data_IF_109161021603
#
_entry.id   IF_109161021603
#
_cell.length_a   1.000
_cell.length_b   1.000
_cell.length_c   1.000
_cell.angle_alpha   90.00
_cell.angle_beta   90.00
_cell.angle_gamma   90.00
#
_symmetry.space_group_name_H-M   'P 1'
#
loop_
_entity.id
_entity.type
_entity.pdbx_description
1 polymer ?
#
# COMPACT_ATOMS: atom_id res chain seq x y z
N UNK A 1 1.66 -47.48 -0.68
CA UNK A 1 2.15 -46.17 0.30
C UNK A 1 1.64 -44.99 -0.13
N UNK A 2 0.52 -44.43 0.13
CA UNK A 2 0.61 -43.01 -0.27
C UNK A 2 1.38 -41.85 0.60
N UNK A 3 2.11 -41.58 0.28
CA UNK A 3 2.95 -40.43 0.46
C UNK A 3 2.21 -39.37 0.81
N UNK A 4 1.78 -39.29 1.89
CA UNK A 4 0.62 -37.77 2.81
C UNK A 4 1.97 -36.72 2.34
N UNK A 5 1.47 -36.11 1.40
CA UNK A 5 1.96 -34.51 1.14
C UNK A 5 2.19 -33.86 2.35
N UNK A 6 3.05 -33.51 3.08
CA UNK A 6 3.06 -32.32 4.04
C UNK A 6 2.43 -31.08 3.15
N UNK A 7 1.65 -30.59 3.58
CA UNK A 7 0.60 -29.48 3.71
C UNK A 7 1.35 -28.16 4.51
N UNK A 8 2.71 -27.87 3.72
CA UNK A 8 3.81 -26.65 4.11
C UNK A 8 2.64 -25.77 4.89
N UNK A 9 2.42 -25.98 6.62
CA UNK A 9 1.59 -24.41 6.99
C UNK A 9 1.85 -22.89 6.19
N UNK A 10 1.06 -22.40 6.07
CA UNK A 10 0.88 -21.12 5.64
C UNK A 10 1.68 -20.54 6.70
N UNK A 11 2.34 -19.28 6.44
CA UNK A 11 2.63 -18.99 7.87
C UNK A 11 1.50 -18.02 8.36
N UNK A 12 1.42 -17.66 9.06
CA UNK A 12 0.28 -17.44 10.24
C UNK A 12 0.83 -16.06 9.86
N UNK A 13 -0.25 -15.23 9.46
CA UNK A 13 -0.28 -13.86 9.14
C UNK A 13 -1.33 -12.99 10.32
N UNK A 14 -0.23 -12.20 11.18
CA UNK A 14 -0.53 -11.46 12.33
C UNK A 14 -1.24 -9.99 11.69
N UNK A 15 -2.53 -9.57 12.12
CA UNK A 15 -3.39 -8.71 11.38
C UNK A 15 -3.39 -7.67 12.86
N UNK A 16 -3.21 -6.33 12.45
CA UNK A 16 -3.29 -5.23 13.14
C UNK A 16 -3.79 -3.81 12.97
N UNK A 17 -4.61 -3.55 13.68
CA UNK A 17 -5.62 -2.20 13.42
C UNK A 17 -4.99 -0.95 13.83
N UNK A 18 -4.67 0.20 13.47
CA UNK A 18 -3.85 1.40 13.92
C UNK A 18 -4.80 2.14 13.64
N UNK A 19 -4.62 3.16 14.39
CA UNK A 19 -5.46 4.39 14.64
C UNK A 19 -4.54 5.68 14.93
N UNK A 20 -3.96 6.30 14.09
CA UNK A 20 -3.06 7.39 14.02
C UNK A 20 -3.38 9.05 14.23
N UNK A 21 -4.04 9.34 15.19
CA UNK A 21 -4.18 10.91 15.24
C UNK A 21 -3.30 11.82 14.32
N UNK A 22 -3.53 12.26 13.79
CA UNK A 22 -2.85 13.47 12.49
C UNK A 22 -2.54 14.84 13.66
N UNK A 23 -1.10 14.67 13.51
CA UNK A 23 -1.06 16.52 14.16
C UNK A 23 -0.57 17.59 13.28
N UNK A 24 0.47 16.66 12.07
CA UNK A 24 1.24 17.37 11.45
C UNK A 24 1.22 17.10 9.89
N UNK A 25 0.87 18.04 8.92
CA UNK A 25 1.56 17.13 7.54
C UNK A 25 1.89 18.07 6.64
N UNK A 26 2.99 17.49 5.72
CA UNK A 26 3.69 18.65 5.02
C UNK A 26 3.08 17.81 2.91
N UNK A 27 2.48 18.76 2.46
CA UNK A 27 2.72 18.48 0.89
C UNK A 27 3.21 18.95 -0.45
N UNK A 28 4.02 18.35 -1.40
CA UNK A 28 4.11 18.58 -2.35
C UNK A 28 3.83 18.32 -3.62
N UNK A 29 3.18 18.70 -4.37
CA UNK A 29 2.66 18.66 -5.96
C UNK A 29 3.87 18.64 -6.98
N UNK A 30 4.47 18.30 -7.96
CA UNK A 30 5.38 18.10 -8.69
C UNK A 30 4.64 17.83 -10.39
N UNK A 31 4.60 18.61 -11.28
CA UNK A 31 4.62 18.40 -12.32
C UNK A 31 5.64 18.11 -13.37
N UNK A 32 5.86 17.48 -14.03
CA UNK A 32 6.97 17.39 -15.27
C UNK A 32 6.66 16.48 -16.42
N UNK A 33 7.59 17.14 -17.22
CA UNK A 33 7.57 15.88 -18.50
C UNK A 33 9.00 14.89 -18.29
N UNK A 34 7.94 13.31 -18.64
CA UNK A 34 8.37 12.30 -18.82
C UNK A 34 10.22 12.25 -19.69
N UNK A 35 10.73 12.32 -18.56
CA UNK A 35 12.30 12.55 -18.77
C UNK A 35 13.03 11.45 -20.27
N UNK A 36 12.16 10.29 -20.20
CA UNK A 36 12.36 9.26 -21.36
C UNK A 36 12.33 10.18 -22.70
N UNK A 37 11.62 11.31 -23.01
CA UNK A 37 11.51 11.61 -24.30
C UNK A 37 12.82 12.49 -24.53
N UNK A 38 13.35 12.82 -23.62
CA UNK A 38 15.06 13.09 -23.50
C UNK A 38 16.03 12.53 -23.52
N UNK A 39 15.62 10.94 -23.09
CA UNK A 39 16.94 10.28 -22.80
C UNK A 39 16.14 8.78 -23.09
N UNK A 40 15.94 8.30 -24.34
CA UNK A 40 14.82 7.41 -24.55
C UNK A 40 16.01 5.94 -24.45
N UNK A 41 17.04 6.11 -24.45
CA UNK A 41 17.94 5.05 -23.84
C UNK A 41 18.09 4.44 -22.07
N UNK A 42 17.62 5.76 -21.53
CA UNK A 42 17.20 5.08 -20.42
C UNK A 42 15.78 4.64 -19.90
N UNK A 43 14.84 4.49 -21.17
CA UNK A 43 13.51 4.24 -21.46
C UNK A 43 13.29 2.39 -21.41
N UNK A 44 14.30 1.46 -21.59
CA UNK A 44 14.50 0.33 -21.47
C UNK A 44 13.17 -0.38 -21.22
N UNK A 45 12.61 0.25 -19.90
CA UNK A 45 11.44 -0.42 -19.20
C UNK A 45 10.21 -0.07 -19.48
N UNK A 46 10.20 1.21 -19.98
CA UNK A 46 8.94 1.90 -20.54
C UNK A 46 8.02 1.64 -21.29
N UNK A 47 7.40 0.99 -21.09
CA UNK A 47 5.52 0.97 -21.65
C UNK A 47 5.58 2.04 -23.01
N UNK A 48 5.16 1.70 -24.10
CA UNK A 48 4.86 2.89 -25.31
C UNK A 48 3.71 3.82 -24.97
N UNK A 49 2.74 2.77 -24.45
CA UNK A 49 1.57 3.56 -23.51
C UNK A 49 2.16 4.82 -21.84
N UNK A 50 3.45 4.47 -22.03
CA UNK A 50 3.55 5.49 -20.46
C UNK A 50 3.05 6.99 -20.67
N UNK A 51 2.45 8.01 -19.68
CA UNK A 51 2.46 8.99 -20.11
C UNK A 51 3.28 10.28 -20.05
N UNK A 52 3.34 11.35 -21.18
CA UNK A 52 3.88 12.27 -21.41
C UNK A 52 4.66 13.22 -20.20
N UNK A 53 3.27 13.29 -19.67
CA UNK A 53 3.34 14.41 -18.35
C UNK A 53 3.24 13.45 -17.30
N UNK A 54 3.92 13.51 -16.33
CA UNK A 54 4.25 13.05 -15.02
C UNK A 54 3.62 14.22 -14.06
N UNK A 55 2.67 13.54 -13.20
CA UNK A 55 2.47 14.27 -11.59
C UNK A 55 2.80 13.25 -10.35
N UNK A 56 3.26 14.12 -9.90
CA UNK A 56 3.43 13.35 -8.43
C UNK A 56 2.88 13.88 -7.23
N UNK A 57 2.43 13.42 -6.70
CA UNK A 57 1.69 14.22 -5.10
C UNK A 57 2.23 13.35 -4.30
N UNK A 58 4.00 14.21 -3.28
CA UNK A 58 3.81 13.46 -2.23
C UNK A 58 3.28 14.22 -0.90
N UNK A 59 2.30 13.48 -0.02
CA UNK A 59 1.91 13.63 1.33
C UNK A 59 2.58 13.31 2.54
N UNK A 60 3.54 14.12 3.50
CA UNK A 60 3.90 13.39 4.50
C UNK A 60 3.17 13.79 5.80
N UNK A 61 3.13 12.64 6.45
CA UNK A 61 1.97 12.55 7.60
C UNK A 61 2.44 12.25 8.74
N UNK A 62 2.85 13.11 10.24
CA UNK A 62 3.43 12.50 10.95
C UNK A 62 2.01 12.65 12.20
N UNK A 63 1.90 11.85 13.30
CA UNK A 63 0.86 11.52 13.62
C UNK A 63 1.61 10.63 15.04
N UNK A 64 0.42 10.88 16.09
CA UNK A 64 0.59 9.91 17.54
C UNK A 64 -0.39 8.35 17.10
N UNK A 65 0.18 7.27 17.55
CA UNK A 65 -0.98 6.28 17.32
C UNK A 65 -1.80 6.19 18.70
N UNK A 66 -2.81 6.14 18.64
CA UNK A 66 -3.80 5.76 19.63
C UNK A 66 -4.56 4.74 19.88
N UNK A 67 -4.37 3.79 19.24
CA UNK A 67 -5.08 2.21 18.39
C UNK A 67 -3.80 1.39 18.52
N UNK A 68 -3.45 0.26 18.51
CA UNK A 68 -3.50 -0.65 19.75
C UNK A 68 -3.23 -0.09 20.96
N UNK A 69 -3.70 -0.10 22.09
CA UNK A 69 -3.18 0.35 23.45
C UNK A 69 -1.46 -0.24 23.43
N UNK A 70 -1.13 -1.11 22.64
CA UNK A 70 0.28 -1.73 22.81
C UNK A 70 1.22 -0.92 22.43
N UNK A 71 0.75 -0.17 21.26
CA UNK A 71 1.52 1.38 20.41
C UNK A 71 0.78 2.70 20.39
N UNK A 72 0.06 2.62 21.90
CA UNK A 72 -0.54 3.75 22.06
C UNK A 72 0.53 5.02 22.44
N UNK A 73 0.62 6.36 21.55
CA UNK A 73 1.96 7.17 21.86
C UNK A 73 3.16 7.11 21.35
N UNK A 74 3.08 5.89 20.38
CA UNK A 74 3.79 5.94 19.82
C UNK A 74 3.64 6.69 18.24
N UNK A 75 4.74 7.77 17.63
CA UNK A 75 5.01 8.55 16.65
C UNK A 75 5.23 7.34 15.20
N UNK A 76 4.53 8.26 14.46
CA UNK A 76 4.46 7.66 12.75
C UNK A 76 4.47 8.68 11.91
N UNK A 77 5.58 8.49 11.21
CA UNK A 77 5.25 9.31 10.06
C UNK A 77 5.00 8.02 8.59
N UNK A 78 4.46 8.70 7.81
CA UNK A 78 3.47 7.92 6.62
C UNK A 78 3.94 8.98 5.62
N UNK A 79 4.43 8.64 4.72
CA UNK A 79 4.77 8.99 3.09
C UNK A 79 3.95 8.40 2.63
N UNK A 80 3.52 8.93 1.82
CA UNK A 80 2.43 8.88 0.55
C UNK A 80 2.73 9.71 -0.33
N UNK A 81 2.61 8.71 -1.36
CA UNK A 81 3.07 8.44 -2.84
C UNK A 81 1.68 8.67 -3.71
N UNK A 82 1.57 9.60 -4.48
CA UNK A 82 0.28 9.39 -6.05
C UNK A 82 1.39 9.81 -7.00
N UNK A 83 1.40 8.88 -7.52
CA UNK A 83 2.12 9.28 -8.71
C UNK A 83 1.18 8.43 -10.15
N UNK A 84 1.07 9.05 -11.23
CA UNK A 84 -0.05 8.80 -12.69
C UNK A 84 1.29 7.79 -13.15
N UNK A 85 2.23 7.30 -13.42
CA UNK A 85 2.84 6.58 -14.18
C UNK A 85 2.83 5.33 -13.75
N UNK A 86 1.50 4.36 -14.17
CA UNK A 86 2.03 3.13 -13.78
C UNK A 86 3.17 2.60 -14.36
N UNK A 87 4.05 1.96 -13.49
CA UNK A 87 4.16 0.59 -14.01
C UNK A 87 4.27 -0.25 -12.33
N UNK A 88 3.55 -2.01 -12.62
CA UNK A 88 3.16 -2.91 -11.78
C UNK A 88 1.89 -2.28 -10.86
N UNK A 89 1.49 -1.45 -10.39
CA UNK A 89 1.33 -1.66 -8.68
C UNK A 89 -0.37 -0.99 -8.56
N UNK A 90 -0.49 0.04 -9.10
CA UNK A 90 -1.97 1.16 -8.81
C UNK A 90 -3.09 0.52 -9.69
N UNK A 91 -2.41 0.44 -11.08
CA UNK A 91 -3.37 0.20 -12.26
C UNK A 91 -4.05 -1.51 -12.67
N UNK A 92 -2.79 -2.36 -11.52
CA UNK A 92 -3.06 -3.41 -11.61
C UNK A 92 -4.56 -4.39 -11.60
N UNK A 93 -4.47 -5.09 -12.36
CA UNK A 93 -6.10 -5.62 -11.95
C UNK A 93 -6.23 -7.30 -11.49
N UNK A 94 -7.10 -7.71 -11.28
CA UNK A 94 -6.97 -9.27 -10.54
C UNK A 94 -6.40 -9.91 -11.54
N UNK A 95 -6.56 -10.07 -12.85
CA UNK A 95 -6.33 -10.83 -13.73
C UNK A 95 -4.52 -11.21 -13.28
N UNK A 96 -3.95 -9.89 -13.25
CA UNK A 96 -2.04 -9.45 -12.96
C UNK A 96 -2.23 -10.25 -11.86
N UNK A 97 -2.78 -9.97 -11.39
CA UNK A 97 -2.59 -11.32 -9.40
C UNK A 97 -2.67 -12.46 -9.95
N UNK A 98 -3.77 -13.17 -11.26
CA UNK A 98 -3.80 -14.26 -10.86
C UNK A 98 -2.80 -15.14 -11.40
N UNK A 99 -2.37 -16.57 -10.90
CA UNK A 99 -0.64 -17.21 -10.59
C UNK A 99 -1.16 -17.85 -12.15
N UNK A 100 0.36 -18.07 -12.39
CA UNK A 100 0.63 -18.18 -14.35
C UNK A 100 0.97 -19.60 -14.08
N UNK A 101 1.11 -20.61 -14.92
CA UNK A 101 1.53 -21.50 -15.77
C UNK A 101 3.16 -21.51 -15.80
N UNK A 102 3.97 -22.57 -16.09
CA UNK A 102 5.38 -22.22 -17.20
C UNK A 102 5.13 -21.94 -18.64
N UNK A 103 3.74 -22.55 -18.85
CA UNK A 103 3.62 -21.35 -20.53
C UNK A 103 3.23 -20.24 -20.43
N UNK A 104 2.95 -19.53 -19.27
CA UNK A 104 2.21 -18.09 -18.92
C UNK A 104 0.76 -18.23 -19.22
N UNK A 105 0.17 -19.55 -19.38
CA UNK A 105 -1.42 -19.63 -19.00
C UNK A 105 -1.97 -19.40 -17.46
N UNK A 106 -3.40 -18.66 -17.27
CA UNK A 106 -3.54 -18.31 -16.22
C UNK A 106 -4.28 -19.58 -15.47
N UNK A 107 -3.91 -19.81 -14.05
CA UNK A 107 -4.38 -21.47 -12.88
C UNK A 107 -5.49 -21.08 -12.81
N UNK A 108 -6.59 -22.16 -12.64
CA UNK A 108 -7.75 -22.54 -11.80
C UNK A 108 -7.46 -23.67 -11.10
N UNK A 109 -8.62 -23.75 -9.88
CA UNK A 109 -8.47 -24.92 -9.14
C UNK A 109 -10.15 -25.36 -9.23
N UNK A 110 -10.29 -26.01 -9.34
CA UNK A 110 -11.32 -26.79 -9.80
C UNK A 110 -12.44 -27.33 -8.34
N UNK A 111 -13.50 -26.57 -7.77
CA UNK A 111 -14.15 -26.52 -6.99
C UNK A 111 -15.92 -26.74 -6.90
N UNK A 112 -16.17 -27.64 -6.18
CA UNK A 112 -17.99 -28.37 -6.94
C UNK A 112 -18.31 -27.86 -8.19
N UNK A 113 -17.32 -28.32 -9.02
CA UNK A 113 -18.08 -28.18 -10.50
C UNK A 113 -17.39 -26.72 -11.14
N UNK A 114 -16.70 -26.00 -10.48
CA UNK A 114 -16.54 -24.39 -10.95
C UNK A 114 -15.01 -24.49 -11.15
N UNK A 115 -15.10 -23.68 -12.02
CA UNK A 115 -12.91 -22.98 -12.23
C UNK A 115 -13.04 -21.95 -11.64
N UNK A 116 -12.32 -21.67 -10.32
CA UNK A 116 -12.22 -20.70 -9.40
C UNK A 116 -10.38 -20.15 -9.72
N UNK A 117 -10.17 -19.18 -10.35
CA UNK A 117 -8.59 -18.40 -10.25
C UNK A 117 -8.28 -18.59 -9.21
N UNK A 118 -6.72 -18.94 -9.53
CA UNK A 118 -5.69 -18.69 -8.09
C UNK A 118 -4.88 -17.36 -8.11
N UNK A 119 -5.32 -16.93 -7.26
CA UNK A 119 -4.25 -15.40 -7.26
C UNK A 119 -3.65 -15.24 -6.15
N UNK A 120 -2.26 -14.73 -6.59
CA UNK A 120 -1.01 -14.84 -5.62
C UNK A 120 -1.60 -12.91 -5.21
N UNK A 121 -2.04 -12.79 -4.00
CA UNK A 121 -2.00 -11.17 -4.13
C UNK A 121 -1.04 -10.68 -3.45
N UNK A 122 -0.99 -9.34 -3.89
CA UNK A 122 0.27 -8.41 -3.48
C UNK A 122 0.62 -8.52 -2.47
N UNK A 123 1.84 -8.10 -1.62
CA UNK A 123 2.12 -8.56 -0.13
C UNK A 123 1.54 -7.30 0.91
N UNK A 124 1.21 -6.40 -0.26
CA UNK A 124 0.13 -4.95 0.76
C UNK A 124 0.45 -3.81 -0.51
N UNK A 125 -0.10 -2.21 -0.39
CA UNK A 125 0.05 -1.17 -0.52
C UNK A 125 0.93 -0.50 0.30
N UNK A 126 1.86 -1.13 1.62
CA UNK A 126 3.03 -0.30 1.54
C UNK A 126 3.58 -1.10 3.07
N UNK A 127 4.70 -0.48 2.99
CA UNK A 127 5.31 -1.02 4.49
C UNK A 127 5.23 0.44 5.54
N UNK A 128 5.62 -1.12 6.19
CA UNK A 128 5.58 0.19 7.87
C UNK A 128 7.12 -0.78 8.36
N UNK A 129 8.16 0.64 9.06
CA UNK A 129 9.58 -0.26 9.39
C UNK A 129 9.42 0.51 10.67
N UNK A 130 9.72 0.50 11.53
CA UNK A 130 10.28 0.45 13.38
C UNK A 130 11.60 1.11 13.01
N UNK A 131 11.74 2.58 13.33
CA UNK A 131 12.84 2.71 13.73
C UNK A 131 13.97 2.08 14.73
N UNK A 132 14.75 1.84 14.98
CA UNK A 132 15.44 0.96 15.64
C UNK A 132 15.79 2.23 16.85
N UNK A 133 15.67 1.57 18.21
CA UNK A 133 15.44 2.58 19.14
C UNK A 133 14.49 3.49 19.44
N UNK A 134 13.71 4.08 18.74
CA UNK A 134 13.03 4.71 18.91
C UNK A 134 11.70 4.22 18.97
N UNK A 135 10.42 4.97 19.77
CA UNK A 135 9.27 4.57 19.81
C UNK A 135 8.63 5.11 18.23
N UNK A 136 9.42 5.22 17.58
CA UNK A 136 8.96 5.90 15.99
C UNK A 136 9.02 4.81 15.16
N UNK A 137 8.31 5.24 14.06
CA UNK A 137 7.82 4.29 12.30
C UNK A 137 7.20 4.99 11.74
N UNK A 138 8.26 3.85 10.75
CA UNK A 138 7.54 5.43 9.23
C UNK A 138 7.24 4.26 7.99
N UNK A 139 5.86 4.94 7.66
CA UNK A 139 5.20 4.33 6.70
C UNK A 139 5.55 5.09 5.67
N UNK A 140 5.68 4.08 4.24
CA UNK A 140 5.06 4.55 2.82
C UNK A 140 4.43 3.40 1.84
N UNK A 141 3.39 4.98 1.76
CA UNK A 141 1.67 4.24 1.11
C UNK A 141 2.29 4.66 -0.51
N UNK A 142 1.81 3.61 -1.32
CA UNK A 142 1.59 3.99 -3.02
C UNK A 142 0.32 4.16 -3.12
N UNK A 143 -0.27 5.15 -3.38
CA UNK A 143 -1.74 5.16 -3.53
C UNK A 143 -2.32 6.11 -4.92
N UNK A 144 -3.40 5.61 -5.14
CA UNK A 144 -3.82 5.94 -6.68
C UNK A 144 -3.50 8.29 -6.26
N UNK A 145 -3.57 8.45 -7.44
CA UNK A 145 -3.04 10.46 -7.22
C UNK A 145 -4.73 10.65 -6.74
N UNK A 146 -6.08 10.39 -7.30
CA UNK A 146 -7.11 10.59 -6.57
C UNK A 146 -7.14 10.38 -4.86
N UNK A 147 -6.76 8.86 -4.27
CA UNK A 147 -7.01 9.59 -3.05
C UNK A 147 -5.97 10.32 -2.09
N UNK A 148 -4.76 10.80 -2.45
CA UNK A 148 -3.95 11.87 -2.26
C UNK A 148 -4.03 13.40 -2.16
N UNK A 149 -5.21 13.19 -3.47
CA UNK A 149 -5.76 14.40 -3.56
C UNK A 149 -6.96 14.65 -2.34
N UNK A 150 -7.67 13.56 -2.48
CA UNK A 150 -8.85 13.33 -1.20
C UNK A 150 -8.36 13.44 0.26
N UNK A 151 -7.40 13.18 0.01
CA UNK A 151 -7.06 13.40 1.15
C UNK A 151 -6.37 14.73 2.44
N UNK A 152 -5.84 15.42 0.96
CA UNK A 152 -4.91 16.56 1.51
C UNK A 152 -6.50 17.47 1.29
N UNK A 153 -7.55 17.16 0.87
CA UNK A 153 -9.00 17.97 0.95
C UNK A 153 -9.24 17.96 2.22
N UNK A 154 -8.96 16.77 2.98
CA UNK A 154 -9.36 16.23 4.39
C UNK A 154 -8.51 16.97 5.67
N UNK A 155 -7.12 17.08 4.74
CA UNK A 155 -5.92 17.29 5.58
C UNK A 155 -6.53 19.19 6.15
N UNK A 156 -7.27 19.53 5.29
CA UNK A 156 -7.13 20.95 5.36
C UNK A 156 -8.61 21.61 5.67
N UNK A 157 -9.34 20.76 6.52
CA UNK A 157 -10.57 21.23 6.78
C UNK A 157 -10.85 21.33 8.58
N UNK A 158 -9.54 21.85 8.74
CA UNK A 158 -9.03 22.60 10.46
C UNK A 158 -9.54 21.92 11.78
N UNK A 159 -10.55 20.20 11.16
CA UNK A 159 -10.69 18.99 12.09
C UNK A 159 -9.68 18.61 12.96
N UNK A 160 -9.59 17.71 13.92
CA UNK A 160 -8.60 16.54 13.87
C UNK A 160 -8.95 15.78 12.78
N UNK A 161 -7.69 14.59 12.79
CA UNK A 161 -8.13 13.94 11.50
C UNK A 161 -7.34 12.34 12.00
N UNK A 162 -8.13 11.39 11.61
CA UNK A 162 -6.96 10.06 11.99
C UNK A 162 -6.85 8.90 10.89
N UNK A 163 -6.07 8.43 10.71
CA UNK A 163 -5.60 7.32 9.99
C UNK A 163 -5.95 6.64 10.53
N UNK A 164 -6.02 5.71 9.51
CA UNK A 164 -6.74 3.84 9.99
C UNK A 164 -6.26 3.12 9.08
N UNK A 165 -5.31 2.29 9.53
CA UNK A 165 -4.26 1.81 9.13
C UNK A 165 -4.61 -0.01 9.26
N UNK A 166 -5.08 -0.81 8.15
CA UNK A 166 -4.91 -2.40 8.45
C UNK A 166 -3.41 -2.53 8.12
N UNK A 167 -2.65 -3.33 9.28
CA UNK A 167 -1.67 -3.60 8.90
C UNK A 167 -1.51 -5.46 8.62
N UNK A 168 -1.06 -6.30 8.12
CA UNK A 168 -0.91 -7.42 8.03
C UNK A 168 1.10 -7.47 8.28
N UNK A 169 1.21 -8.38 8.83
CA UNK A 169 3.07 -9.17 9.52
C UNK A 169 2.73 -10.18 8.67
N UNK A 170 4.25 -10.56 7.90
CA UNK A 170 4.22 -11.77 7.14
C UNK A 170 5.64 -11.85 7.96
N UNK A 171 5.94 -12.73 8.99
CA UNK A 171 7.37 -12.88 9.13
C UNK A 171 7.88 -11.89 10.13
N UNK A 172 9.11 -10.95 9.20
CA UNK A 172 9.56 -9.79 9.76
C UNK A 172 8.94 -8.13 9.01
N UNK A 173 8.39 -8.76 8.49
CA UNK A 173 8.12 -7.83 7.20
C UNK A 173 6.52 -7.22 7.81
N UNK A 174 6.31 -5.87 7.62
CA UNK A 174 5.00 -5.19 8.44
C UNK A 174 4.60 -4.02 6.72
N UNK A 175 3.26 -5.19 6.42
CA UNK A 175 2.64 -4.50 5.22
C UNK A 175 1.20 -3.76 5.12
N UNK A 176 0.79 -2.92 4.38
CA UNK A 176 -0.58 -2.24 5.22
C UNK A 176 -1.28 -2.48 3.72
N UNK A 177 -2.17 -3.26 4.40
CA UNK A 177 -3.13 -3.97 3.31
C UNK A 177 -4.65 -2.11 3.22
N UNK A 178 -4.48 -1.77 3.96
CA UNK A 178 -5.85 -0.52 3.68
C UNK A 178 -5.56 0.26 4.48
N UNK A 179 -5.58 1.94 4.08
CA UNK A 179 -5.60 2.86 4.63
C UNK A 179 -6.87 3.83 4.40
N UNK A 180 -7.13 4.44 5.37
CA UNK A 180 -8.58 5.50 5.42
C UNK A 180 -8.10 6.63 6.13
N UNK A 181 -8.57 8.11 5.79
CA UNK A 181 -8.31 9.01 6.59
C UNK A 181 -9.77 9.57 6.76
N UNK A 182 -9.86 9.95 8.23
CA UNK A 182 -11.16 9.81 8.69
C UNK A 182 -11.31 11.27 9.51
N UNK A 183 -12.67 11.82 9.83
CA UNK A 183 -13.00 13.07 10.46
C UNK A 183 -13.21 12.78 11.86
N UNK A 184 -13.61 11.29 12.33
CA UNK A 184 -14.27 10.37 13.68
C UNK A 184 -13.08 9.80 13.75
N UNK A 185 -13.00 9.11 15.23
CA UNK A 185 -11.90 8.65 15.65
C UNK A 185 -12.74 7.17 15.35
N UNK A 186 -11.84 6.46 14.45
CA UNK A 186 -12.15 4.54 13.86
C UNK A 186 -11.94 3.81 15.47
N UNK A 187 -11.59 4.20 16.69
CA UNK A 187 -11.17 3.40 17.62
C UNK A 187 -12.25 3.45 18.25
N UNK A 188 -13.56 4.43 18.04
CA UNK A 188 -14.43 4.96 18.97
C UNK A 188 -15.57 4.36 18.07
N UNK A 189 -16.32 3.73 16.85
CA UNK A 189 -16.82 3.09 15.91
C UNK A 189 -16.84 1.89 16.74
#
# INVERSE_FOLDING_TARGET
>A
MLRKRKCQKRPEDDHTYLVIRVERYEASVEGAVNYNVYSPQSAWDSDDDAPLYRFTTRLTVAGISIYPEERAGDTYEITVSGDNLGSGDIGATLKDAQERDKYGAPKYRQYRGRQIPIYTPPPGMGLIAKIRGERCWTVWLRVSPYFASDALALLRNGRSLFLAIHERKTNRSRWVQSVSVQTTNPAEE
#
